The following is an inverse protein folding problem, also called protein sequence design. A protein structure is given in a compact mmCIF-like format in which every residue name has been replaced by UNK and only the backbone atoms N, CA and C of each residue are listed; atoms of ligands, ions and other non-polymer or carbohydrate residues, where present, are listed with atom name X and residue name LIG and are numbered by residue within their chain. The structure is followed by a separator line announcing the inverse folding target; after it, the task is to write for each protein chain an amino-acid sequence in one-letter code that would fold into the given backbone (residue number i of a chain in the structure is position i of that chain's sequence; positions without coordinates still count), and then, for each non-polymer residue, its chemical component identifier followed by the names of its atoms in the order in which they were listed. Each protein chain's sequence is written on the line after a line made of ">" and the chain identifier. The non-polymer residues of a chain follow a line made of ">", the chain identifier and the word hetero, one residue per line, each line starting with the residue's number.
data_IF_823069320725
#
_entry.id   IF_823069320725
#
_cell.length_a   1.000
_cell.length_b   1.000
_cell.length_c   1.000
_cell.angle_alpha   90.00
_cell.angle_beta   90.00
_cell.angle_gamma   90.00
#
_symmetry.space_group_name_H-M   'P 1'
#
loop_
_entity.id
_entity.type
_entity.pdbx_description
1 polymer ?
#
# COMPACT_ATOMS: atom_id res chain seq x y z
N UNK A 1 25.76 45.61 -6.64
CA UNK A 1 25.64 44.68 -7.93
C UNK A 1 25.63 43.46 -7.45
N UNK A 2 24.50 42.81 -6.79
CA UNK A 2 24.58 41.06 -6.91
C UNK A 2 24.02 40.83 -8.13
N UNK A 3 25.28 39.73 -8.40
CA UNK A 3 25.48 39.18 -9.21
C UNK A 3 23.88 38.18 -10.40
N UNK A 4 23.37 39.14 -10.88
CA UNK A 4 22.06 38.48 -12.10
C UNK A 4 22.41 37.30 -11.98
N UNK A 5 23.36 36.37 -11.86
CA UNK A 5 23.71 35.06 -12.57
C UNK A 5 23.21 34.13 -11.35
N UNK A 6 22.48 34.47 -10.04
CA UNK A 6 22.21 33.71 -8.77
C UNK A 6 20.50 33.54 -8.97
N UNK A 7 20.12 34.62 -9.41
CA UNK A 7 18.50 34.88 -9.64
C UNK A 7 17.87 33.58 -10.61
N UNK A 8 18.40 33.30 -11.97
CA UNK A 8 17.79 32.13 -12.80
C UNK A 8 17.52 31.46 -12.56
N UNK A 9 15.99 31.09 -12.68
CA UNK A 9 15.08 29.86 -12.19
C UNK A 9 16.07 29.12 -13.32
N UNK A 10 16.54 27.81 -12.87
CA UNK A 10 16.24 26.43 -14.02
C UNK A 10 14.96 25.50 -13.23
N UNK A 11 13.85 25.62 -14.33
CA UNK A 11 12.94 24.62 -14.17
C UNK A 11 13.33 22.99 -13.38
N UNK A 12 14.25 22.72 -14.39
CA UNK A 12 14.63 20.89 -14.08
C UNK A 12 15.36 20.96 -12.84
N UNK A 13 16.17 22.02 -12.11
CA UNK A 13 17.23 21.77 -10.87
C UNK A 13 15.84 21.16 -9.67
N UNK A 14 14.82 22.38 -9.62
CA UNK A 14 13.88 22.38 -9.01
C UNK A 14 12.80 20.73 -8.91
N UNK A 15 12.52 20.51 -10.09
CA UNK A 15 11.44 19.66 -10.30
C UNK A 15 11.93 18.09 -10.14
N UNK A 16 13.54 17.56 -9.76
CA UNK A 16 14.27 16.76 -9.36
C UNK A 16 13.59 15.91 -8.04
N UNK A 17 13.40 17.01 -7.14
CA UNK A 17 12.35 16.33 -5.78
C UNK A 17 11.13 16.15 -5.68
N UNK A 18 10.55 16.73 -7.08
CA UNK A 18 9.05 16.42 -7.15
C UNK A 18 9.03 15.54 -8.30
N UNK A 19 9.31 14.33 -8.61
CA UNK A 19 9.72 13.40 -9.39
C UNK A 19 8.12 12.71 -9.05
N UNK A 20 8.14 12.00 -7.58
CA UNK A 20 7.54 11.38 -6.84
C UNK A 20 6.09 11.87 -6.86
N UNK A 21 5.80 13.26 -7.15
CA UNK A 21 4.50 13.90 -6.92
C UNK A 21 3.64 13.23 -8.26
N UNK A 22 3.79 13.13 -9.52
CA UNK A 22 3.29 12.07 -10.31
C UNK A 22 3.46 10.49 -10.26
N UNK A 23 3.81 10.03 -9.97
CA UNK A 23 4.40 8.83 -9.49
C UNK A 23 3.36 8.05 -8.96
N UNK A 24 2.71 8.70 -7.74
CA UNK A 24 1.70 8.02 -7.09
C UNK A 24 0.51 7.91 -7.67
N UNK A 25 -0.54 9.12 -8.45
CA UNK A 25 -1.48 9.23 -9.40
C UNK A 25 -1.62 7.86 -10.20
N UNK A 26 -0.71 7.80 -11.00
CA UNK A 26 0.09 6.92 -11.97
C UNK A 26 -0.42 5.51 -11.77
N UNK A 27 0.29 5.47 -10.53
CA UNK A 27 -0.20 3.86 -9.58
C UNK A 27 -1.39 3.76 -9.31
N UNK A 28 -2.55 4.41 -8.78
CA UNK A 28 -3.64 4.64 -8.38
C UNK A 28 -4.12 4.42 -9.39
N UNK A 29 -4.35 5.61 -10.91
CA UNK A 29 -5.15 4.83 -11.88
C UNK A 29 -4.98 3.63 -12.36
N UNK A 30 -3.64 2.96 -12.23
CA UNK A 30 -3.57 1.73 -12.64
C UNK A 30 -3.87 1.17 -12.17
N UNK A 31 -3.94 0.99 -10.41
CA UNK A 31 -4.64 -0.23 -9.59
C UNK A 31 -6.50 -0.42 -9.92
N UNK A 32 -6.71 1.38 -9.92
CA UNK A 32 -8.41 1.09 -10.00
C UNK A 32 -8.56 0.52 -11.64
N UNK A 33 -7.84 0.86 -13.05
CA UNK A 33 -8.35 0.30 -14.21
C UNK A 33 -8.09 -1.51 -13.79
N UNK A 34 -7.13 -2.44 -13.03
CA UNK A 34 -7.42 -3.56 -12.56
C UNK A 34 -8.37 -3.90 -11.97
N UNK A 35 -9.14 -2.84 -11.15
CA UNK A 35 -9.92 -3.97 -10.01
C UNK A 35 -11.33 -3.19 -11.13
N UNK A 36 -11.79 -2.18 -12.23
CA UNK A 36 -12.53 -2.38 -13.30
C UNK A 36 -12.72 -3.29 -14.18
N UNK A 37 -11.14 -3.79 -14.49
CA UNK A 37 -11.30 -5.05 -15.61
C UNK A 37 -11.39 -6.27 -14.81
N UNK A 38 -11.13 -6.40 -13.04
CA UNK A 38 -11.63 -7.96 -12.63
C UNK A 38 -13.07 -7.93 -12.60
N UNK A 39 -13.84 -6.65 -11.76
CA UNK A 39 -15.20 -6.65 -12.22
C UNK A 39 -15.71 -7.11 -13.34
N UNK A 40 -15.47 -6.48 -14.47
CA UNK A 40 -16.06 -7.29 -15.78
C UNK A 40 -15.40 -8.66 -15.92
N UNK A 41 -14.26 -8.65 -16.07
CA UNK A 41 -14.02 -10.20 -16.33
C UNK A 41 -14.71 -11.59 -15.21
N UNK A 42 -15.22 -11.26 -14.26
CA UNK A 42 -15.73 -11.96 -13.20
C UNK A 42 -16.80 -12.22 -13.63
N UNK A 43 -17.37 -11.17 -14.02
CA UNK A 43 -19.20 -11.20 -14.00
C UNK A 43 -19.10 -11.51 -15.27
N UNK A 44 -18.53 -11.00 -16.31
CA UNK A 44 -18.83 -11.38 -17.64
C UNK A 44 -18.55 -13.38 -17.80
N UNK A 45 -18.01 -13.62 -17.29
CA UNK A 45 -17.52 -15.00 -16.97
C UNK A 45 -18.76 -15.77 -16.29
N UNK A 46 -19.97 -15.30 -15.26
CA UNK A 46 -20.45 -15.62 -14.31
C UNK A 46 -21.63 -16.01 -14.93
N UNK A 47 -22.04 -14.56 -16.09
CA UNK A 47 -23.14 -14.28 -16.96
C UNK A 47 -23.65 -15.31 -17.58
N UNK A 48 -22.25 -15.31 -18.60
CA UNK A 48 -21.60 -16.25 -19.44
C UNK A 48 -22.08 -17.96 -19.02
N UNK A 49 -21.75 -18.31 -17.81
CA UNK A 49 -21.90 -19.97 -17.51
C UNK A 49 -23.50 -19.62 -17.14
N UNK A 50 -24.24 -18.75 -16.40
CA UNK A 50 -25.27 -19.06 -16.26
C UNK A 50 -26.30 -19.26 -17.18
N UNK A 51 -25.93 -18.28 -18.63
CA UNK A 51 -26.79 -18.22 -19.76
C UNK A 51 -26.52 -19.81 -20.04
N UNK A 52 -24.78 -20.32 -20.41
CA UNK A 52 -24.87 -21.74 -21.27
C UNK A 52 -25.72 -23.13 -20.25
N UNK A 53 -25.96 -22.51 -18.95
CA UNK A 53 -26.02 -23.75 -17.92
C UNK A 53 -27.70 -23.62 -18.29
N UNK A 54 -28.88 -22.49 -17.98
CA UNK A 54 -30.08 -21.89 -18.29
C UNK A 54 -30.43 -22.56 -19.49
N UNK A 55 -29.60 -22.37 -20.77
CA UNK A 55 -29.78 -22.69 -22.11
C UNK A 55 -29.88 -24.16 -22.29
N UNK A 56 -28.83 -24.76 -21.71
CA UNK A 56 -28.63 -26.31 -21.67
C UNK A 56 -30.00 -26.58 -20.96
N UNK A 57 -30.47 -26.47 -19.80
CA UNK A 57 -31.52 -27.41 -19.12
C UNK A 57 -32.83 -27.02 -19.88
N UNK A 58 -33.12 -25.59 -20.61
CA UNK A 58 -34.13 -25.27 -20.92
C UNK A 58 -34.20 -26.48 -22.39
N UNK A 59 -33.17 -26.52 -23.23
CA UNK A 59 -33.36 -27.55 -24.15
C UNK A 59 -33.60 -29.23 -23.91
N UNK A 60 -32.45 -29.82 -22.87
CA UNK A 60 -32.41 -30.94 -22.27
C UNK A 60 -33.20 -31.10 -21.64
N UNK A 61 -33.56 -30.55 -20.97
CA UNK A 61 -34.68 -31.11 -19.52
C UNK A 61 -36.19 -30.74 -19.42
N UNK A 62 -36.53 -29.54 -20.58
CA UNK A 62 -37.92 -29.07 -20.08
C UNK A 62 -38.08 -28.05 -18.96
N UNK A 63 -37.24 -27.19 -18.33
CA UNK A 63 -37.28 -26.70 -17.32
C UNK A 63 -38.60 -25.96 -17.64
N UNK A 64 -38.71 -25.69 -16.58
CA UNK A 64 -39.99 -24.43 -16.31
C UNK A 64 -39.87 -23.04 -17.01
N UNK A 65 -40.95 -22.09 -17.50
CA UNK A 65 -40.56 -21.30 -17.84
C UNK A 65 -40.43 -20.06 -15.90
N UNK A 66 -41.03 -20.53 -15.38
CA UNK A 66 -40.47 -19.44 -14.25
C UNK A 66 -39.36 -19.39 -13.33
N UNK A 67 -38.93 -20.97 -14.13
CA UNK A 67 -37.39 -20.87 -13.74
C UNK A 67 -36.44 -20.16 -14.58
N UNK A 68 -36.45 -20.36 -15.75
CA UNK A 68 -35.91 -19.73 -16.80
C UNK A 68 -35.93 -17.91 -16.44
N UNK A 69 -37.05 -17.97 -16.32
CA UNK A 69 -37.48 -15.93 -16.12
C UNK A 69 -36.23 -15.72 -14.51
N UNK A 70 -36.62 -16.39 -13.61
CA UNK A 70 -35.24 -16.77 -12.19
C UNK A 70 -33.92 -16.14 -12.93
N UNK A 71 -33.60 -17.43 -13.96
CA UNK A 71 -31.95 -16.79 -13.85
C UNK A 71 -32.01 -15.91 -14.41
N UNK A 72 -32.57 -15.31 -15.73
CA UNK A 72 -32.86 -14.05 -16.39
C UNK A 72 -32.44 -12.74 -15.32
N UNK A 73 -33.23 -13.19 -14.88
CA UNK A 73 -33.44 -11.76 -13.51
C UNK A 73 -32.70 -11.75 -12.87
N UNK A 74 -31.58 -12.79 -12.16
CA UNK A 74 -30.60 -12.97 -11.31
C UNK A 74 -29.30 -12.62 -12.78
N UNK A 75 -29.35 -12.95 -14.08
CA UNK A 75 -28.22 -12.02 -14.87
C UNK A 75 -28.45 -10.53 -14.52
N UNK A 76 -30.12 -9.63 -14.95
CA UNK A 76 -30.09 -9.23 -15.17
C UNK A 76 -29.31 -8.24 -13.42
N UNK A 77 -29.52 -8.85 -12.31
CA UNK A 77 -29.10 -8.00 -11.29
C UNK A 77 -27.41 -8.26 -11.16
N UNK A 78 -26.80 -9.15 -11.57
CA UNK A 78 -25.56 -9.12 -11.84
C UNK A 78 -25.09 -8.38 -12.51
N UNK A 79 -25.39 -8.06 -13.56
CA UNK A 79 -25.45 -6.75 -14.59
C UNK A 79 -25.67 -5.33 -13.96
N UNK A 80 -26.51 -5.46 -13.65
CA UNK A 80 -26.75 -4.12 -12.78
C UNK A 80 -25.81 -3.76 -11.19
N UNK A 81 -25.74 -4.86 -10.63
CA UNK A 81 -24.58 -4.62 -9.88
C UNK A 81 -23.19 -4.53 -10.40
N UNK A 82 -22.64 -5.28 -11.69
CA UNK A 82 -21.59 -4.36 -12.52
C UNK A 82 -21.53 -3.42 -12.60
N UNK A 83 -22.90 -2.63 -13.16
CA UNK A 83 -22.98 -1.49 -14.11
C UNK A 83 -22.27 -0.31 -12.07
N UNK A 84 -23.02 -0.57 -10.88
CA UNK A 84 -22.82 0.13 -9.62
C UNK A 84 -21.69 0.47 -9.57
N UNK A 85 -20.70 -1.24 -9.67
CA UNK A 85 -19.51 -0.86 -9.15
C UNK A 85 -18.44 -0.60 -10.70
N UNK A 86 -18.73 -0.21 -11.76
CA UNK A 86 -17.94 0.31 -13.22
C UNK A 86 -18.56 1.70 -12.56
N UNK A 87 -19.32 2.40 -12.58
CA UNK A 87 -19.68 3.83 -12.15
C UNK A 87 -18.23 4.32 -10.77
N UNK A 88 -18.67 3.25 -9.86
CA UNK A 88 -17.58 3.59 -8.51
C UNK A 88 -15.79 3.92 -9.37
N UNK A 89 -15.99 2.74 -10.18
CA UNK A 89 -14.16 3.05 -10.65
C UNK A 89 -13.95 4.32 -11.52
N UNK A 90 -15.39 4.81 -12.04
CA UNK A 90 -15.44 5.91 -13.28
C UNK A 90 -15.01 6.93 -12.51
N UNK A 91 -15.98 7.22 -11.26
CA UNK A 91 -15.72 8.40 -10.31
C UNK A 91 -14.54 8.42 -9.80
N UNK A 92 -13.64 7.18 -9.26
CA UNK A 92 -12.40 7.49 -8.35
C UNK A 92 -11.02 7.84 -10.34
N UNK A 93 -11.54 7.40 -11.16
CA UNK A 93 -10.72 7.08 -12.36
C UNK A 93 -10.88 9.00 -12.56
N UNK A 94 -12.12 9.48 -12.61
CA UNK A 94 -12.09 10.70 -12.88
C UNK A 94 -11.26 11.95 -11.84
N UNK A 95 -11.22 11.78 -10.39
CA UNK A 95 -10.66 12.07 -9.19
C UNK A 95 -9.13 12.29 -9.44
N UNK A 96 -8.98 10.69 -9.82
CA UNK A 96 -7.34 10.66 -9.51
C UNK A 96 -6.65 11.21 -11.42
N UNK A 97 -7.79 11.53 -12.55
CA UNK A 97 -7.07 12.38 -13.62
C UNK A 97 -7.26 13.75 -13.02
N UNK A 98 -8.25 14.25 -12.38
CA UNK A 98 -8.63 15.56 -11.78
C UNK A 98 -6.96 16.11 -11.26
N UNK A 99 -6.85 15.60 -10.16
CA UNK A 99 -5.39 15.39 -9.16
C UNK A 99 -3.89 15.54 -10.12
N UNK A 100 -4.13 14.50 -10.85
CA UNK A 100 -2.66 14.22 -11.96
C UNK A 100 -2.43 15.60 -12.72
N UNK A 101 -3.74 16.00 -13.43
CA UNK A 101 -3.78 17.28 -13.96
C UNK A 101 -2.97 18.79 -13.11
N UNK A 102 -4.15 18.82 -12.35
CA UNK A 102 -3.56 19.88 -10.97
C UNK A 102 -2.04 19.83 -11.04
N UNK A 103 -1.57 18.66 -10.41
CA UNK A 103 -0.15 18.23 -10.65
C UNK A 103 0.45 18.78 -11.48
N UNK A 104 0.62 18.28 -12.81
CA UNK A 104 1.43 18.82 -13.57
C UNK A 104 0.86 20.20 -14.15
N UNK A 105 -0.50 20.97 -13.79
CA UNK A 105 -0.29 22.43 -14.23
C UNK A 105 0.86 23.09 -13.43
N UNK A 106 0.49 22.57 -11.76
CA UNK A 106 1.22 23.28 -11.07
C UNK A 106 2.46 23.11 -11.34
N UNK A 107 3.41 22.39 -11.78
CA UNK A 107 4.87 22.26 -12.28
C UNK A 107 4.78 22.76 -13.16
N UNK A 108 3.68 22.60 -14.64
CA UNK A 108 4.18 23.48 -15.67
C UNK A 108 4.31 25.07 -15.76
N UNK A 109 3.28 25.36 -14.58
CA UNK A 109 3.85 26.67 -13.90
C UNK A 109 5.05 27.64 -13.98
N UNK A 110 6.19 26.53 -13.40
CA UNK A 110 7.75 26.73 -13.17
C UNK A 110 8.27 26.90 -14.55
N UNK A 111 7.77 26.63 -15.95
CA UNK A 111 8.34 26.67 -17.12
C UNK A 111 7.91 28.35 -17.23
N UNK A 112 6.73 28.62 -16.74
CA UNK A 112 6.46 30.44 -17.11
C UNK A 112 7.13 31.44 -16.20
N UNK A 113 8.20 30.99 -15.41
CA UNK A 113 8.95 32.06 -14.28
C UNK A 113 10.11 32.15 -15.42
N UNK A 114 11.40 33.13 -15.07
CA UNK A 114 12.23 33.29 -15.60
C UNK A 114 13.70 33.80 -14.48
N UNK A 115 12.97 34.19 -13.10
CA UNK A 115 13.87 34.47 -12.03
C UNK A 115 13.20 33.63 -10.45
N UNK A 116 13.54 33.58 -9.82
CA UNK A 116 13.64 33.12 -8.44
C UNK A 116 12.75 34.57 -7.91
N UNK A 117 13.56 35.91 -8.00
CA UNK A 117 12.75 37.11 -7.21
C UNK A 117 11.61 37.28 -8.28
N UNK A 118 11.00 36.04 -9.04
CA UNK A 118 9.36 36.30 -9.68
C UNK A 118 8.63 36.47 -8.29
N UNK A 119 7.48 37.62 -8.13
CA UNK A 119 6.55 37.43 -7.44
C UNK A 119 5.81 35.99 -7.73
N UNK A 120 5.67 35.52 -8.65
CA UNK A 120 5.11 33.59 -9.11
C UNK A 120 5.41 33.14 -8.48
N UNK A 121 6.79 32.97 -8.75
CA UNK A 121 7.98 31.85 -8.12
C UNK A 121 7.82 31.89 -6.57
N UNK A 122 7.74 32.79 -5.94
CA UNK A 122 7.00 33.24 -4.21
C UNK A 122 5.62 32.59 -3.80
N UNK A 123 4.80 32.29 -4.89
CA UNK A 123 3.29 32.12 -4.80
C UNK A 123 3.42 30.89 -4.90
N UNK A 124 4.52 29.84 -5.87
CA UNK A 124 4.34 28.56 -6.15
C UNK A 124 4.88 28.11 -4.91
N UNK A 125 6.59 28.43 -4.49
CA UNK A 125 6.80 28.23 -3.76
C UNK A 125 6.62 27.80 -2.18
N UNK A 126 5.79 29.06 -2.36
CA UNK A 126 4.72 28.47 -0.81
C UNK A 126 3.57 27.19 -0.72
N UNK A 127 3.04 27.45 -2.04
CA UNK A 127 2.45 26.04 -2.69
C UNK A 127 3.18 24.50 -2.52
N UNK A 128 4.39 25.12 -3.05
CA UNK A 128 5.06 23.60 -2.89
C UNK A 128 5.65 23.24 -1.43
N UNK A 129 6.04 24.12 -0.81
CA UNK A 129 6.57 24.11 0.76
C UNK A 129 5.06 23.83 1.72
N UNK A 130 3.86 24.17 1.22
CA UNK A 130 2.65 23.85 1.81
C UNK A 130 2.39 22.05 1.79
N UNK A 131 2.67 21.79 0.35
CA UNK A 131 2.59 20.26 0.14
C UNK A 131 3.87 19.50 0.73
N UNK A 132 5.24 19.96 0.90
CA UNK A 132 5.86 19.57 1.54
C UNK A 132 5.65 19.06 3.34
N UNK A 133 5.26 20.40 3.66
CA UNK A 133 4.51 20.13 5.01
C UNK A 133 3.42 18.88 5.07
N UNK A 134 2.54 18.82 4.41
CA UNK A 134 1.63 18.18 4.10
C UNK A 134 2.09 16.60 3.93
N UNK A 135 2.75 16.49 3.08
CA UNK A 135 3.48 15.13 2.95
C UNK A 135 4.33 14.50 4.65
N UNK A 136 5.03 15.48 4.96
CA UNK A 136 5.75 14.83 6.00
C UNK A 136 4.65 14.84 7.22
N UNK A 137 3.73 15.18 7.42
CA UNK A 137 2.73 15.31 8.55
C UNK A 137 1.95 14.04 8.56
N UNK A 138 1.53 13.71 7.14
CA UNK A 138 1.13 12.18 6.40
C UNK A 138 2.42 11.02 6.75
N UNK A 139 3.40 10.87 6.67
CA UNK A 139 4.60 10.02 7.00
C UNK A 139 5.04 9.84 8.37
N UNK A 140 4.74 11.15 8.96
CA UNK A 140 4.64 10.77 10.72
C UNK A 140 3.62 10.77 11.15
N UNK A 141 1.88 10.55 10.05
CA UNK A 141 0.79 9.89 10.95
C UNK A 141 0.09 11.17 11.64
N UNK A 142 0.37 12.18 11.39
CA UNK A 142 -0.14 13.64 11.91
C UNK A 142 -1.54 13.82 10.66
N UNK A 143 -2.49 12.99 10.55
CA UNK A 143 -3.35 12.73 9.47
C UNK A 143 -4.23 14.15 9.27
N UNK A 144 -4.97 14.62 10.84
CA UNK A 144 -5.48 15.40 11.49
C UNK A 144 -5.06 16.95 10.94
N UNK A 145 -3.82 16.99 11.59
CA UNK A 145 -3.41 18.34 10.87
C UNK A 145 -2.83 18.48 9.58
N UNK A 146 -2.60 17.25 8.85
CA UNK A 146 -2.09 17.05 7.55
C UNK A 146 -3.55 18.12 6.25
N UNK A 147 -4.81 17.01 7.07
CA UNK A 147 -5.77 17.39 6.51
C UNK A 147 -6.61 18.87 6.46
N UNK A 148 -6.26 19.28 7.61
CA UNK A 148 -6.64 20.44 7.81
C UNK A 148 -5.90 21.33 7.20
N UNK A 149 -4.07 21.45 7.28
CA UNK A 149 -3.32 22.41 6.33
C UNK A 149 -3.82 21.91 4.94
N UNK A 150 -4.15 21.11 4.47
CA UNK A 150 -4.35 20.81 3.01
C UNK A 150 -5.85 21.46 2.71
N UNK A 151 -6.38 21.52 3.45
CA UNK A 151 -7.71 22.68 3.21
C UNK A 151 -7.81 23.80 3.44
N UNK A 152 -7.29 24.59 4.32
CA UNK A 152 -6.88 25.46 4.66
C UNK A 152 -6.11 26.50 3.62
N UNK A 153 -5.08 25.60 2.95
CA UNK A 153 -4.17 26.04 2.08
C UNK A 153 -4.86 26.00 0.23
N UNK A 154 -6.13 24.96 0.55
CA UNK A 154 -6.67 24.40 -0.53
C UNK A 154 -6.17 23.78 -1.88
N UNK A 155 -5.20 23.23 -1.22
CA UNK A 155 -4.36 22.60 -1.75
C UNK A 155 -4.55 20.63 -1.83
N UNK A 156 -5.95 20.11 -1.60
CA UNK A 156 -5.93 18.94 -1.58
C UNK A 156 -5.77 17.92 -2.59
N UNK A 157 -5.39 18.57 -4.33
CA UNK A 157 -5.79 17.63 -5.32
C UNK A 157 -4.38 17.44 -5.67
N UNK A 158 -3.41 18.54 -4.88
CA UNK A 158 -1.77 18.33 -4.67
C UNK A 158 -1.12 17.12 -4.03
N UNK A 159 -1.87 16.69 -2.69
CA UNK A 159 -1.74 15.80 -1.90
C UNK A 159 -2.09 14.96 -2.13
N UNK A 160 -1.57 13.38 -1.01
CA UNK A 160 -2.44 12.16 -1.23
C UNK A 160 -3.01 11.72 0.10
N UNK A 161 -3.67 12.72 0.70
CA UNK A 161 -4.18 12.22 2.63
C UNK A 161 -4.77 11.11 2.64
N UNK A 162 -5.79 10.62 1.78
CA UNK A 162 -6.58 8.97 1.59
C UNK A 162 -5.52 7.97 2.03
N UNK A 163 -4.36 7.88 0.83
CA UNK A 163 -3.55 6.78 0.48
C UNK A 163 -2.63 6.97 1.55
N UNK A 164 -2.43 8.09 2.38
CA UNK A 164 -1.67 7.88 3.84
C UNK A 164 -2.61 7.37 4.65
N UNK A 165 -3.57 7.85 5.21
CA UNK A 165 -4.74 7.30 5.73
C UNK A 165 -4.69 5.91 5.87
N UNK A 166 -4.60 5.05 4.61
CA UNK A 166 -4.57 3.98 4.57
C UNK A 166 -3.15 3.08 5.31
N UNK A 167 -2.12 3.85 4.21
CA UNK A 167 -1.13 3.22 5.14
C UNK A 167 -0.71 2.89 6.90
N UNK A 168 -1.26 4.41 7.12
CA UNK A 168 -1.38 4.80 8.44
C UNK A 168 -2.21 4.10 9.40
N UNK A 169 -2.97 3.18 8.69
CA UNK A 169 -3.67 2.36 9.79
C UNK A 169 -2.98 0.88 9.68
N UNK A 170 -2.51 0.67 8.50
CA UNK A 170 -1.42 -0.36 8.33
C UNK A 170 -0.25 -0.21 9.55
N UNK A 171 0.44 0.50 9.63
CA UNK A 171 0.94 1.16 10.68
C UNK A 171 0.80 1.33 11.94
N UNK A 172 -0.22 1.65 12.35
CA UNK A 172 -0.97 1.59 13.75
C UNK A 172 -1.10 0.20 14.13
N UNK A 173 -1.74 -0.52 13.28
CA UNK A 173 -2.14 -1.95 13.33
C UNK A 173 -1.07 -2.43 13.92
N UNK A 174 0.12 -2.57 13.06
CA UNK A 174 1.76 -2.86 13.86
C UNK A 174 1.85 -2.66 14.50
N UNK A 175 2.32 -1.60 15.13
CA UNK A 175 2.15 -0.61 16.29
C UNK A 175 1.74 -1.19 17.59
N UNK A 176 0.28 -1.53 17.25
CA UNK A 176 0.19 -2.04 17.86
C UNK A 176 -0.14 -3.71 17.69
N UNK A 177 0.84 -4.51 17.62
CA UNK A 177 1.17 -5.76 17.30
C UNK A 177 0.17 -7.17 16.34
N UNK A 178 -0.62 -6.21 15.46
CA UNK A 178 -1.23 -6.72 14.67
C UNK A 178 -0.48 -6.63 13.55
N UNK A 179 -0.32 -7.84 12.92
CA UNK A 179 0.60 -8.21 11.57
C UNK A 179 -0.93 -8.28 10.36
N UNK A 180 -1.65 -8.79 10.52
CA UNK A 180 -3.00 -8.94 9.31
C UNK A 180 -3.14 -7.88 8.65
N UNK A 181 -3.15 -6.80 8.81
CA UNK A 181 -3.38 -6.03 7.58
C UNK A 181 -2.39 -5.87 6.94
N UNK A 182 -0.91 -5.72 7.05
CA UNK A 182 0.29 -5.67 6.56
C UNK A 182 0.68 -7.39 5.70
N UNK A 183 0.36 -8.04 6.10
CA UNK A 183 0.60 -9.52 5.26
C UNK A 183 -0.27 -9.24 4.53
N UNK A 184 -1.81 -8.79 4.29
CA UNK A 184 -2.97 -8.81 3.08
C UNK A 184 -2.04 -7.48 2.46
N UNK A 185 -1.61 -6.44 3.28
CA UNK A 185 -0.84 -5.74 1.88
C UNK A 185 0.29 -5.92 1.14
N UNK A 186 0.81 -7.32 2.03
CA UNK A 186 1.96 -7.69 1.11
C UNK A 186 1.50 -8.57 -0.10
N UNK A 187 0.55 -8.94 0.02
CA UNK A 187 -0.52 -10.67 -0.33
C UNK A 187 -0.46 -9.47 -2.00
N UNK A 188 -1.28 -8.38 -1.98
CA UNK A 188 -1.75 -7.20 -2.75
C UNK A 188 -0.64 -6.58 -3.62
N UNK A 189 1.07 -6.62 -3.15
CA UNK A 189 1.85 -5.85 -3.68
C UNK A 189 2.58 -7.19 -3.72
N UNK A 190 2.63 -8.04 -4.12
CA UNK A 190 3.42 -9.49 -3.81
C UNK A 190 4.40 -9.30 -5.03
N UNK A 191 3.88 -8.91 -5.95
CA UNK A 191 4.99 -8.93 -7.62
C UNK A 191 5.82 -7.81 -7.28
N UNK A 192 5.61 -6.34 -6.97
CA UNK A 192 6.84 -5.52 -6.49
C UNK A 192 7.50 -5.52 -5.82
N UNK A 193 7.07 -6.35 -4.27
CA UNK A 193 7.60 -6.19 -2.92
C UNK A 193 9.08 -7.85 -3.96
N UNK A 194 8.50 -8.85 -4.55
CA UNK A 194 9.89 -9.44 -5.26
C UNK A 194 10.75 -9.09 -6.32
N UNK A 195 10.08 -7.66 -7.05
CA UNK A 195 11.05 -6.98 -7.43
C UNK A 195 11.91 -5.97 -6.82
N UNK A 196 11.73 -6.12 -5.53
CA UNK A 196 12.21 -5.53 -5.08
C UNK A 196 13.43 -6.45 -4.09
N UNK A 197 13.04 -7.60 -4.09
CA UNK A 197 13.65 -8.48 -2.84
C UNK A 197 13.66 -8.11 -1.78
N UNK A 198 11.89 -7.67 -1.41
CA UNK A 198 12.06 -7.37 -0.27
C UNK A 198 11.62 -8.72 0.65
N UNK A 199 12.51 -8.76 1.76
CA UNK A 199 12.26 -9.45 2.69
C UNK A 199 10.69 -9.36 3.75
N UNK A 200 10.14 -8.65 3.64
CA UNK A 200 8.97 -7.82 4.50
C UNK A 200 8.15 -9.03 4.72
N UNK A 201 7.64 -10.04 3.97
CA UNK A 201 6.38 -11.11 4.55
C UNK A 201 7.11 -11.65 5.44
N UNK A 202 8.48 -12.27 5.01
CA UNK A 202 9.15 -12.89 5.94
C UNK A 202 9.32 -12.45 7.17
N UNK A 203 9.73 -11.11 7.54
CA UNK A 203 9.56 -10.67 8.90
C UNK A 203 8.54 -10.30 9.45
N UNK A 204 7.44 -9.87 8.82
CA UNK A 204 5.56 -10.17 8.96
C UNK A 204 5.38 -11.70 9.83
N UNK A 205 6.12 -12.55 9.38
CA UNK A 205 5.47 -13.73 9.57
C UNK A 205 6.14 -14.39 10.79
N UNK A 206 8.18 -14.11 10.99
CA UNK A 206 8.65 -13.99 12.34
C UNK A 206 8.04 -13.33 13.21
N UNK A 207 7.27 -12.38 13.16
CA UNK A 207 6.62 -11.92 14.21
C UNK A 207 5.42 -12.12 14.86
N UNK A 208 4.78 -12.64 13.62
CA UNK A 208 3.27 -13.20 14.27
C UNK A 208 4.25 -14.79 14.94
N UNK A 209 4.69 -14.86 14.74
CA UNK A 209 5.45 -16.55 15.13
C UNK A 209 6.49 -16.22 16.37
N UNK A 210 6.87 -15.45 16.68
CA UNK A 210 7.22 -14.33 17.97
C UNK A 210 6.26 -14.24 18.68
N UNK A 211 4.97 -13.55 18.12
CA UNK A 211 3.54 -13.45 19.12
C UNK A 211 3.29 -14.63 19.71
N UNK A 212 2.77 -15.72 19.07
CA UNK A 212 2.46 -17.16 19.42
C UNK A 212 3.41 -17.62 20.40
N UNK A 213 4.64 -17.80 20.35
CA UNK A 213 5.42 -18.14 21.30
C UNK A 213 5.41 -17.88 22.92
N UNK A 214 5.16 -16.21 22.74
CA UNK A 214 5.48 -15.16 24.01
C UNK A 214 4.37 -15.60 24.92
N UNK A 215 2.96 -16.04 24.27
CA UNK A 215 1.68 -16.38 25.08
C UNK A 215 1.89 -17.72 26.21
N UNK A 216 3.09 -18.61 26.04
CA UNK A 216 2.93 -19.68 26.42
C UNK A 216 1.89 -20.97 26.86
N UNK A 217 0.71 -20.27 25.63
CA UNK A 217 0.00 -21.23 26.03
C UNK A 217 -0.37 -22.56 25.08
N UNK A 218 -0.52 -23.53 25.83
CA UNK A 218 -0.15 -24.82 25.18
C UNK A 218 -0.81 -24.82 23.53
N UNK A 219 -1.82 -24.10 23.36
CA UNK A 219 -2.25 -24.51 22.10
C UNK A 219 -1.41 -23.41 21.21
N UNK A 220 -0.89 -22.26 21.45
CA UNK A 220 -0.95 -21.76 20.52
C UNK A 220 1.06 -21.58 20.33
N UNK A 221 1.38 -22.75 21.19
CA UNK A 221 2.87 -23.35 20.75
C UNK A 221 2.24 -24.52 19.83
N UNK A 222 1.19 -25.06 19.66
CA UNK A 222 1.56 -26.10 19.19
C UNK A 222 0.97 -25.55 17.63
N UNK A 223 0.26 -24.52 17.49
CA UNK A 223 0.12 -23.29 16.68
C UNK A 223 1.23 -22.51 15.57
N UNK A 224 1.99 -22.14 17.05
CA UNK A 224 3.45 -21.73 16.56
C UNK A 224 4.36 -22.71 15.58
N UNK A 225 4.65 -23.77 16.28
CA UNK A 225 5.33 -25.70 15.58
C UNK A 225 4.61 -25.37 14.21
N UNK A 226 3.49 -25.06 14.26
CA UNK A 226 2.64 -25.25 12.71
C UNK A 226 3.14 -24.47 11.88
N UNK A 227 3.04 -23.05 12.28
CA UNK A 227 3.75 -21.86 11.48
C UNK A 227 4.78 -21.41 11.02
N UNK A 228 5.56 -22.26 11.86
CA UNK A 228 7.02 -22.23 11.45
C UNK A 228 7.46 -23.16 10.23
N UNK A 229 7.10 -24.01 10.72
CA UNK A 229 7.52 -25.38 9.54
C UNK A 229 6.44 -24.84 8.09
N UNK A 230 5.44 -23.79 8.19
CA UNK A 230 5.12 -23.64 6.80
C UNK A 230 5.61 -22.34 5.91
N UNK A 231 6.25 -21.40 7.25
CA UNK A 231 6.50 -19.72 6.88
C UNK A 231 7.85 -19.57 6.86
N UNK A 232 8.35 -20.26 8.19
CA UNK A 232 9.94 -19.89 8.39
C UNK A 232 11.23 -20.69 7.60
N UNK A 233 10.94 -22.40 7.90
CA UNK A 233 11.41 -23.38 7.64
C UNK A 233 11.88 -23.42 6.35
N UNK A 234 11.43 -23.14 5.18
CA UNK A 234 11.17 -22.66 3.59
C UNK A 234 12.76 -21.90 3.64
N UNK A 235 12.84 -21.37 4.41
CA UNK A 235 13.71 -19.72 4.07
C UNK A 235 15.30 -20.15 5.04
N UNK A 236 15.30 -21.20 5.89
CA UNK A 236 16.70 -21.53 6.34
C UNK A 236 17.82 -21.29 5.80
N UNK A 237 18.01 -21.80 3.90
CA UNK A 237 18.94 -21.05 3.81
C UNK A 237 19.36 -19.64 3.28
N UNK A 238 18.02 -19.14 3.45
CA UNK A 238 18.10 -17.13 2.86
C UNK A 238 18.57 -16.66 4.26
N UNK A 239 17.63 -16.99 5.34
CA UNK A 239 17.11 -16.04 6.80
C UNK A 239 17.77 -17.25 7.91
N UNK A 240 19.00 -18.33 7.68
CA UNK A 240 19.81 -18.73 8.64
C UNK A 240 19.56 -18.57 10.40
N UNK A 241 20.03 -17.15 10.42
CA UNK A 241 19.70 -16.68 12.08
C UNK A 241 18.12 -16.74 12.21
N UNK A 242 17.71 -15.85 11.57
CA UNK A 242 16.04 -15.69 11.99
C UNK A 242 15.29 -17.12 12.37
N UNK A 243 15.55 -18.06 11.23
CA UNK A 243 15.25 -19.21 11.43
C UNK A 243 15.80 -20.19 12.99
N UNK A 244 17.08 -20.17 12.80
CA UNK A 244 17.83 -20.91 14.44
C UNK A 244 16.89 -20.04 15.58
N UNK A 245 16.95 -18.69 15.66
CA UNK A 245 16.46 -18.10 16.41
C UNK A 245 14.87 -18.62 17.27
N UNK A 246 14.49 -18.81 15.62
CA UNK A 246 13.03 -19.01 15.79
C UNK A 246 13.00 -20.26 16.52
N UNK A 247 13.46 -21.31 16.02
CA UNK A 247 13.79 -23.35 17.05
C UNK A 247 13.72 -22.77 18.47
N UNK A 248 15.01 -21.76 18.88
CA UNK A 248 15.68 -21.40 19.76
C UNK A 248 14.48 -20.94 21.23
N UNK A 249 13.82 -20.02 20.14
CA UNK A 249 12.25 -19.10 21.15
C UNK A 249 11.66 -20.17 21.56
N UNK A 250 11.31 -21.91 20.98
CA UNK A 250 10.89 -22.60 21.71
C UNK A 250 11.48 -23.47 22.60
N UNK A 251 12.44 -23.59 22.86
CA UNK A 251 13.65 -23.99 23.72
C UNK A 251 13.50 -22.86 25.07
N UNK A 252 13.54 -21.36 25.27
CA UNK A 252 13.40 -20.95 26.34
C UNK A 252 12.59 -20.22 26.00
N UNK A 253 11.17 -19.91 27.51
CA UNK A 253 10.30 -19.04 27.85
C UNK A 253 10.78 -17.42 28.05
N UNK A 254 9.96 -16.78 28.00
CA UNK A 254 10.07 -15.08 28.08
C UNK A 254 10.13 -15.35 29.84
N UNK A 255 11.56 -14.85 29.67
CA UNK A 255 12.15 -15.02 31.54
C UNK A 255 13.20 -15.41 31.64
N UNK A 256 13.72 -16.23 30.39
CA UNK A 256 15.13 -17.08 30.54
C UNK A 256 16.28 -15.63 30.58
N UNK A 257 17.10 -16.68 31.18
CA UNK A 257 18.77 -15.64 31.79
C UNK A 257 19.53 -15.73 30.82
N UNK A 258 18.98 -16.55 29.77
CA UNK A 258 20.10 -15.99 28.44
C UNK A 258 19.67 -14.52 28.04
N UNK A 259 21.31 -13.79 28.05
CA UNK A 259 20.10 -12.66 27.60
C UNK A 259 20.18 -11.90 25.79
N UNK A 260 20.94 -13.09 25.73
CA UNK A 260 20.35 -13.55 23.68
C UNK A 260 18.92 -13.17 23.88
N UNK A 261 18.48 -14.21 24.47
CA UNK A 261 17.13 -14.81 24.19
C UNK A 261 15.99 -13.53 24.92
N UNK A 262 16.15 -12.92 25.84
CA UNK A 262 15.34 -12.14 26.14
C UNK A 262 15.22 -10.57 25.73
N UNK A 263 16.32 -10.23 24.91
CA UNK A 263 16.15 -9.28 23.91
C UNK A 263 14.66 -9.45 22.69
N UNK A 264 14.35 -10.81 22.63
CA UNK A 264 13.95 -11.28 21.16
C UNK A 264 12.51 -10.93 21.63
N UNK A 265 12.16 -10.92 22.72
CA UNK A 265 11.00 -11.42 22.77
C UNK A 265 10.23 -9.94 23.60
N UNK A 266 10.76 -8.28 23.45
CA UNK A 266 10.66 -7.61 24.04
C UNK A 266 9.99 -7.16 22.39
N UNK A 267 9.11 -5.78 22.92
CA UNK A 267 8.37 -5.29 21.73
C UNK A 267 9.24 -4.12 20.92
N UNK A 268 10.60 -3.82 21.39
CA UNK A 268 11.83 -3.03 21.08
C UNK A 268 12.16 -3.55 19.65
N UNK A 269 11.77 -5.15 18.87
CA UNK A 269 11.90 -5.03 18.12
C UNK A 269 10.76 -5.10 16.64
N UNK A 270 9.76 -5.20 17.40
CA UNK A 270 8.61 -4.16 16.66
C UNK A 270 8.57 -3.07 16.01
N UNK A 271 9.10 -2.25 17.38
CA UNK A 271 9.48 -0.52 16.75
C UNK A 271 10.75 -0.43 15.79
N UNK A 272 12.36 -0.99 16.25
CA UNK A 272 12.81 -1.06 15.38
C UNK A 272 13.09 -1.59 14.07
N UNK A 273 11.91 -2.64 13.55
CA UNK A 273 11.60 -3.30 12.66
C UNK A 273 10.97 -2.47 11.88
N UNK A 274 9.96 -1.65 12.32
CA UNK A 274 8.55 -0.83 12.20
C UNK A 274 9.37 0.33 11.33
N UNK A 275 10.68 1.00 11.77
CA UNK A 275 11.09 1.92 11.06
C UNK A 275 11.27 1.77 9.67
N UNK A 276 11.96 0.32 9.08
CA UNK A 276 12.07 -0.34 8.35
C UNK A 276 10.63 -0.45 7.01
N UNK A 277 9.87 -0.92 8.16
CA UNK A 277 8.36 -1.13 7.27
C UNK A 277 7.50 -0.04 6.67
N UNK A 278 7.77 1.21 7.65
CA UNK A 278 7.70 2.35 7.26
C UNK A 278 8.17 2.79 6.23
N UNK A 279 9.39 2.86 6.13
CA UNK A 279 10.38 3.31 4.36
C UNK A 279 9.79 2.25 3.49
N UNK A 280 9.53 1.34 3.47
CA UNK A 280 8.94 0.29 2.42
C UNK A 280 7.37 0.76 1.95
N UNK A 281 6.66 0.27 3.06
CA UNK A 281 5.08 0.68 2.60
C UNK A 281 5.33 3.03 2.03
N UNK A 282 5.81 3.75 2.25
CA UNK A 282 5.46 4.59 1.60
C UNK A 282 4.91 5.08 0.21
N UNK A 283 3.80 5.47 -0.04
CA UNK A 283 3.28 6.05 -1.13
C UNK A 283 4.44 6.32 -2.31
N UNK A 284 4.59 5.18 -3.25
CA UNK A 284 5.69 6.41 -4.43
C UNK A 284 7.67 5.45 -3.68
N UNK A 285 7.24 4.57 -2.71
CA UNK A 285 8.21 3.99 -2.51
C UNK A 285 9.32 2.78 -3.23
N UNK A 286 8.08 2.31 -3.90
CA UNK A 286 8.33 0.62 -4.31
C UNK A 286 8.49 0.92 -5.81
N UNK A 287 9.49 1.77 -6.05
CA UNK A 287 10.53 1.67 -7.46
C UNK A 287 11.32 2.98 -7.41
N UNK A 288 11.72 3.35 -6.36
CA UNK A 288 13.21 4.52 -6.16
C UNK A 288 13.91 3.54 -4.75
N UNK A 289 13.79 2.36 -4.28
CA UNK A 289 14.47 1.55 -3.57
C UNK A 289 15.62 1.10 -4.16
N UNK A 290 17.03 1.16 -4.03
CA UNK A 290 18.19 0.32 -4.48
C UNK A 290 18.00 -1.00 -3.81
N UNK A 291 18.55 -2.24 -4.46
CA UNK A 291 18.29 -2.97 -4.28
C UNK A 291 18.77 -3.31 -2.48
N UNK A 292 19.87 -2.76 -1.43
CA UNK A 292 20.30 -2.59 -0.80
C UNK A 292 19.64 -2.02 0.46
N UNK A 293 18.22 -2.07 1.22
CA UNK A 293 18.11 -1.46 1.87
C UNK A 293 17.91 -2.07 3.25
N UNK A 294 18.97 -3.28 3.18
CA UNK A 294 18.78 -4.81 3.97
C UNK A 294 20.77 -5.01 4.17
N UNK A 295 21.26 -3.83 5.12
CA UNK A 295 22.46 -4.31 5.70
C UNK A 295 22.33 -6.10 6.55
N UNK A 296 23.15 -6.52 5.41
CA UNK A 296 23.29 -8.08 5.76
C UNK A 296 23.88 -7.86 7.27
N UNK A 297 23.76 -8.09 7.93
CA UNK A 297 24.35 -8.64 9.40
C UNK A 297 25.58 -8.67 10.03
#
# INVERSE_FOLDING_TARGET
>A
MADHTTSKLIPESQLILDQPMLRLPFEQIRKNFKVAHFHVEKESTAVKNMLKETTHASISNGVSPEVVLKNVDSMIARIQGLKRKLEACADEENKLHQHSLNRIRHLGELYNMQSLDDVKYEHWSRTRLDRLVVDYLLRRGFQNSAAALAEEKGIKDLVDVETFVQMNRIRSSLLGGRVTEALAWCTENKKELRRMESNLEFMLRYQQYIELVRTQEQMKLLESITHAKKYLLPFHETYPNEVQQACALLAFPPGTRAPAYAVFLTLALILGKSNNFTEVIQPGSLGNLSPTIFPNP
#
